data_IF_512271820865
#
_entry.id   IF_512271820865
#
_cell.length_a   1.000
_cell.length_b   1.000
_cell.length_c   1.000
_cell.angle_alpha   90.00
_cell.angle_beta   90.00
_cell.angle_gamma   90.00
#
_symmetry.space_group_name_H-M   'P 1'
#
loop_
_entity.id
_entity.type
_entity.pdbx_description
1 polymer ?
#
# COMPACT_ATOMS: atom_id res chain seq x y z
N UNK A 1 -44.13 22.57 -3.15
CA UNK A 1 -44.47 21.14 -2.38
C UNK A 1 -44.30 19.69 -3.38
N UNK A 2 -43.35 19.14 -2.41
CA UNK A 2 -42.96 17.65 -2.49
C UNK A 2 -41.16 17.44 -3.29
N UNK A 3 -40.50 17.09 -2.97
CA UNK A 3 -40.07 15.71 -1.72
C UNK A 3 -38.88 15.34 -2.17
N UNK A 4 -38.08 14.91 -0.22
CA UNK A 4 -36.90 14.67 -0.20
C UNK A 4 -37.20 12.90 -0.78
N UNK A 5 -36.06 12.65 -0.66
CA UNK A 5 -35.25 11.11 -0.66
C UNK A 5 -33.66 10.95 -0.82
N UNK A 6 -32.85 10.39 0.26
CA UNK A 6 -32.43 9.74 1.09
C UNK A 6 -32.35 8.35 0.62
N UNK A 7 -30.71 7.85 0.41
CA UNK A 7 -30.36 6.26 0.31
C UNK A 7 -29.46 6.72 0.71
N UNK A 8 -29.03 5.80 2.34
CA UNK A 8 -27.59 5.63 2.39
C UNK A 8 -27.87 3.83 2.34
N UNK A 9 -26.95 3.24 1.98
CA UNK A 9 -27.25 1.84 1.89
C UNK A 9 -25.56 1.38 1.69
N UNK A 10 -24.75 1.08 3.05
CA UNK A 10 -23.88 0.39 2.91
C UNK A 10 -24.19 -1.40 3.93
N UNK A 11 -23.55 -2.39 3.15
CA UNK A 11 -24.39 -3.60 3.78
C UNK A 11 -23.46 -3.71 5.15
N UNK A 12 -23.81 -4.38 6.05
CA UNK A 12 -23.21 -4.42 7.70
C UNK A 12 -22.84 -5.94 7.00
N UNK A 13 -21.51 -6.64 7.48
CA UNK A 13 -20.95 -7.70 7.35
C UNK A 13 -20.07 -7.79 9.26
N UNK A 14 -20.62 -8.15 9.83
CA UNK A 14 -20.71 -8.83 11.19
C UNK A 14 -21.40 -10.71 10.71
N UNK A 15 -20.04 -11.32 10.64
CA UNK A 15 -20.63 -12.62 10.90
C UNK A 15 -19.24 -13.45 10.66
N UNK A 16 -18.60 -13.44 11.55
CA UNK A 16 -18.19 -15.09 12.29
C UNK A 16 -16.42 -15.06 12.75
N UNK A 17 -17.32 -15.52 14.22
CA UNK A 17 -15.74 -15.62 15.28
C UNK A 17 -14.78 -16.66 14.99
N UNK A 18 -13.69 -16.50 14.87
CA UNK A 18 -12.84 -17.38 15.26
C UNK A 18 -11.34 -16.51 16.10
N UNK A 19 -11.88 -16.92 17.28
CA UNK A 19 -10.51 -16.27 18.05
C UNK A 19 -9.84 -17.45 18.32
N UNK A 20 -8.09 -17.22 17.52
CA UNK A 20 -6.99 -18.16 17.75
C UNK A 20 -6.21 -17.06 18.07
N UNK A 21 -5.75 -17.17 19.38
CA UNK A 21 -4.42 -17.17 20.39
C UNK A 21 -2.91 -16.75 19.59
N UNK A 22 -2.60 -15.59 19.71
CA UNK A 22 -1.62 -15.06 19.13
C UNK A 22 -0.99 -14.12 20.22
N UNK A 23 0.36 -14.38 20.81
CA UNK A 23 1.07 -13.91 21.76
C UNK A 23 1.74 -12.15 20.82
N UNK A 24 1.24 -10.76 21.69
CA UNK A 24 1.92 -9.77 21.64
C UNK A 24 3.69 -10.21 21.80
N UNK A 25 3.90 -9.61 20.02
CA UNK A 25 5.63 -9.03 20.32
C UNK A 25 6.10 -7.60 19.74
N UNK A 26 5.97 -6.57 20.97
CA UNK A 26 6.24 -5.43 20.51
C UNK A 26 7.44 -5.00 20.00
N UNK A 27 7.93 -3.82 19.39
CA UNK A 27 8.87 -2.62 19.97
C UNK A 27 10.19 -2.70 19.04
N UNK A 28 10.38 -1.77 17.97
CA UNK A 28 11.39 -0.60 17.92
C UNK A 28 12.94 -1.43 17.14
N UNK A 29 13.06 -0.83 15.79
CA UNK A 29 14.22 0.29 15.39
C UNK A 29 14.28 1.08 14.81
N UNK A 30 14.63 2.48 14.86
CA UNK A 30 15.24 3.15 13.66
C UNK A 30 16.48 3.13 13.67
N UNK A 31 17.43 2.94 12.71
CA UNK A 31 18.42 3.48 12.53
C UNK A 31 18.50 3.67 11.40
N UNK A 32 19.49 5.27 11.42
CA UNK A 32 20.47 5.98 10.91
C UNK A 32 21.15 5.95 10.11
N UNK A 33 21.39 6.23 8.53
CA UNK A 33 22.31 5.87 8.16
C UNK A 33 23.01 7.31 7.00
N UNK A 34 23.83 7.10 7.31
CA UNK A 34 24.30 8.33 6.39
C UNK A 34 25.05 8.47 5.14
N UNK A 35 24.58 9.88 4.47
CA UNK A 35 25.63 10.53 3.32
C UNK A 35 25.83 9.53 2.29
N UNK A 36 25.87 10.22 1.28
CA UNK A 36 26.46 10.26 -0.47
C UNK A 36 25.71 11.37 -1.22
N UNK A 37 26.18 12.42 -1.00
CA UNK A 37 25.93 14.10 -1.57
C UNK A 37 26.11 13.72 -3.10
N UNK A 38 25.42 13.43 -3.97
CA UNK A 38 25.76 13.76 -5.48
C UNK A 38 24.77 14.94 -6.07
N UNK A 39 25.30 15.95 -6.24
CA UNK A 39 24.75 17.35 -6.68
C UNK A 39 23.48 16.86 -7.68
N UNK A 40 22.59 17.09 -7.54
CA UNK A 40 21.13 16.98 -9.49
C UNK A 40 22.20 17.82 -9.50
N UNK A 41 22.47 17.88 -11.20
CA UNK A 41 22.63 18.65 -12.50
C UNK A 41 21.44 18.89 -12.92
N UNK A 42 20.83 20.21 -12.74
CA UNK A 42 19.94 21.15 -13.23
C UNK A 42 19.90 21.55 -14.26
N UNK A 43 19.33 20.52 -15.72
CA UNK A 43 18.98 20.37 -16.76
C UNK A 43 17.21 20.71 -17.08
N UNK A 44 16.88 22.05 -16.89
CA UNK A 44 15.69 22.86 -17.48
C UNK A 44 14.51 21.83 -17.77
N UNK A 45 14.03 22.59 -16.68
CA UNK A 45 12.60 22.46 -16.61
C UNK A 45 11.61 22.79 -17.59
N UNK A 46 10.95 21.59 -18.14
CA UNK A 46 9.41 21.50 -19.13
C UNK A 46 8.90 22.22 -18.31
N UNK A 47 8.39 23.52 -19.29
CA UNK A 47 7.66 24.26 -19.14
C UNK A 47 5.80 23.55 -18.86
N UNK A 48 5.21 23.27 -17.88
CA UNK A 48 3.60 22.99 -18.15
C UNK A 48 2.98 22.76 -16.20
N UNK A 49 2.65 23.87 -15.80
CA UNK A 49 1.69 23.60 -13.94
C UNK A 49 1.15 22.26 -14.09
N UNK A 50 0.72 22.35 -12.82
CA UNK A 50 -0.32 21.37 -12.21
C UNK A 50 -1.47 20.59 -12.46
N UNK A 51 -2.06 21.41 -13.11
CA UNK A 51 -3.64 21.28 -12.99
C UNK A 51 -3.68 20.81 -14.66
N UNK A 52 -2.86 20.71 -15.59
CA UNK A 52 -3.26 20.22 -16.99
C UNK A 52 -3.33 18.55 -16.97
N UNK A 53 -4.43 18.19 -17.05
CA UNK A 53 -4.39 16.61 -17.63
C UNK A 53 -3.42 15.96 -18.63
N UNK A 54 -2.18 15.35 -17.74
CA UNK A 54 -1.35 14.73 -18.40
C UNK A 54 -1.70 14.52 -19.91
N UNK A 55 -1.34 14.75 -20.97
CA UNK A 55 -1.35 14.48 -22.44
C UNK A 55 -0.46 12.95 -22.32
N UNK A 56 -0.97 11.86 -21.46
CA UNK A 56 0.02 10.72 -21.90
C UNK A 56 -0.11 10.17 -23.00
N UNK A 57 -0.89 10.32 -23.56
CA UNK A 57 -1.43 10.09 -25.42
C UNK A 57 0.48 10.61 -25.99
N UNK A 58 1.35 10.17 -25.31
CA UNK A 58 2.28 9.57 -25.67
C UNK A 58 2.41 8.57 -27.15
N UNK A 59 2.15 8.84 -28.21
CA UNK A 59 2.21 7.75 -29.27
C UNK A 59 2.92 6.60 -29.03
N UNK A 60 2.41 5.08 -28.63
CA UNK A 60 3.09 4.71 -28.20
C UNK A 60 3.80 4.16 -29.57
N UNK A 61 5.06 4.49 -29.51
CA UNK A 61 6.38 4.27 -30.69
C UNK A 61 6.38 2.65 -29.97
N UNK A 62 5.15 1.62 -30.31
CA UNK A 62 5.37 0.18 -30.56
C UNK A 62 6.71 0.33 -31.45
N UNK A 63 7.85 -0.40 -31.30
CA UNK A 63 8.95 -0.43 -31.94
C UNK A 63 8.56 -0.56 -33.77
N UNK A 64 8.65 0.07 -34.41
CA UNK A 64 8.55 0.23 -35.77
C UNK A 64 8.18 -1.29 -36.28
N UNK A 65 7.06 -1.89 -36.32
CA UNK A 65 7.10 -3.01 -37.06
C UNK A 65 7.98 -3.39 -38.43
N UNK A 66 8.67 -3.91 -38.03
CA UNK A 66 9.83 -3.96 -39.27
C UNK A 66 9.44 -3.51 -40.63
N UNK A 67 9.78 -2.53 -41.22
CA UNK A 67 9.75 -2.13 -42.92
C UNK A 67 10.67 -2.28 -42.97
N UNK A 68 11.35 -3.69 -42.22
CA UNK A 68 12.31 -4.44 -43.22
C UNK A 68 11.44 -6.19 -44.21
N UNK A 69 10.45 -5.93 -43.97
CA UNK A 69 9.24 -6.31 -44.77
C UNK A 69 9.32 -5.80 -46.12
N UNK A 70 8.68 -4.47 -45.87
CA UNK A 70 8.71 -4.03 -47.27
C UNK A 70 10.21 -3.66 -48.28
N UNK A 71 11.40 -3.71 -47.23
CA UNK A 71 12.51 -3.25 -47.53
C UNK A 71 13.12 -4.11 -49.17
N UNK A 72 12.21 -5.33 -49.61
CA UNK A 72 12.71 -5.97 -50.91
C UNK A 72 12.04 -5.85 -52.01
N UNK A 73 11.03 -4.79 -51.65
CA UNK A 73 10.19 -4.06 -52.65
C UNK A 73 10.23 -3.40 -53.72
N UNK A 74 12.18 -3.35 -54.05
CA UNK A 74 12.56 -2.28 -54.99
C UNK A 74 12.16 -3.74 -56.19
N UNK A 75 12.37 -2.89 -57.42
CA UNK A 75 12.55 -4.30 -58.73
C UNK A 75 14.19 -5.09 -58.43
N UNK A 76 14.31 -6.30 -57.72
CA UNK A 76 15.17 -7.32 -57.88
C UNK A 76 15.71 -7.74 -59.49
N UNK A 77 16.43 -6.81 -59.81
CA UNK A 77 16.53 -7.47 -61.74
C UNK A 77 17.05 -8.74 -60.93
N UNK A 78 16.45 -9.94 -61.42
CA UNK A 78 17.30 -11.06 -60.92
C UNK A 78 17.70 -11.71 -62.23
N UNK A 79 19.63 -11.31 -62.57
CA UNK A 79 20.34 -11.64 -63.06
C UNK A 79 20.47 -12.93 -63.32
N UNK A 80 19.55 -13.65 -62.90
CA UNK A 80 19.96 -15.44 -62.39
C UNK A 80 19.38 -15.91 -63.17
N UNK A 81 20.22 -15.96 -63.85
CA UNK A 81 19.71 -17.01 -65.62
C UNK A 81 18.64 -17.28 -66.62
N UNK A 82 17.58 -17.19 -65.63
CA UNK A 82 16.41 -17.50 -66.72
C UNK A 82 15.86 -16.18 -67.25
N UNK A 83 16.01 -15.10 -66.31
CA UNK A 83 15.84 -13.76 -67.33
C UNK A 83 16.56 -13.43 -68.31
N UNK A 84 17.60 -13.95 -68.80
CA UNK A 84 18.38 -14.03 -69.71
C UNK A 84 17.45 -15.09 -70.80
N UNK A 85 16.71 -16.05 -70.79
CA UNK A 85 16.03 -16.75 -71.35
C UNK A 85 14.80 -15.97 -72.22
N UNK A 86 14.20 -14.94 -71.57
CA UNK A 86 13.48 -13.86 -72.25
C UNK A 86 13.26 -13.72 -73.58
N UNK A 87 14.92 -13.98 -74.16
CA UNK A 87 14.76 -13.19 -75.57
C UNK A 87 14.91 -14.70 -76.41
N UNK A 88 15.22 -15.63 -75.95
CA UNK A 88 14.85 -17.33 -76.48
C UNK A 88 13.93 -18.20 -76.36
N UNK A 89 13.11 -17.64 -75.39
CA UNK A 89 11.59 -18.12 -75.19
C UNK A 89 10.41 -17.89 -76.27
N UNK A 90 10.63 -16.96 -77.20
CA UNK A 90 9.44 -16.08 -77.92
C UNK A 90 10.07 -15.87 -79.50
N UNK A 91 11.46 -15.83 -79.83
CA UNK A 91 12.07 -15.60 -81.36
C UNK A 91 11.80 -14.00 -81.59
N UNK A 92 11.65 -13.47 -80.82
CA UNK A 92 11.34 -12.12 -81.09
C UNK A 92 12.33 -11.10 -81.14
N UNK A 93 13.21 -11.03 -81.92
CA UNK A 93 14.84 -10.37 -81.93
C UNK A 93 13.98 -8.68 -82.38
N UNK A 94 13.91 -8.75 -80.90
CA UNK A 94 13.83 -6.61 -81.28
C UNK A 94 15.19 -6.32 -81.60
N UNK A 95 14.93 -5.14 -82.60
CA UNK A 95 16.19 -4.67 -82.98
C UNK A 95 16.20 -3.44 -81.93
N UNK A 96 17.67 -3.35 -82.48
CA UNK A 96 18.25 -2.16 -81.56
C UNK A 96 17.60 -0.33 -81.41
N UNK A 97 16.97 -0.37 -82.53
CA UNK A 97 16.19 0.72 -82.56
C UNK A 97 15.03 0.68 -81.92
N UNK A 98 14.57 0.12 -81.25
CA UNK A 98 13.55 0.32 -80.02
C UNK A 98 14.20 -0.29 -78.74
N UNK A 99 14.97 0.76 -78.09
CA UNK A 99 15.62 0.58 -77.05
C UNK A 99 14.82 0.23 -75.64
N UNK A 100 13.53 1.47 -75.38
CA UNK A 100 12.85 1.27 -74.33
C UNK A 100 12.34 -0.02 -74.56
N UNK A 101 11.69 -1.34 -75.71
CA UNK A 101 11.44 -2.47 -75.66
C UNK A 101 12.61 -2.91 -75.18
N UNK A 102 13.69 -2.90 -75.91
CA UNK A 102 14.87 -3.99 -75.66
C UNK A 102 14.80 -3.82 -73.92
N UNK A 103 14.74 -3.21 -73.34
CA UNK A 103 15.13 -2.66 -72.01
C UNK A 103 14.05 -3.92 -70.99
N UNK A 104 12.86 -3.25 -71.54
CA UNK A 104 11.49 -3.80 -70.96
C UNK A 104 11.76 -5.27 -70.84
N UNK A 105 12.41 -5.77 -71.74
CA UNK A 105 12.57 -7.64 -71.40
C UNK A 105 13.36 -7.91 -70.54
N UNK A 106 14.73 -7.27 -70.08
CA UNK A 106 15.79 -7.23 -69.33
C UNK A 106 14.95 -7.13 -67.70
N UNK A 107 14.29 -5.74 -67.66
CA UNK A 107 13.79 -5.52 -66.24
C UNK A 107 12.22 -6.29 -65.92
N UNK A 108 12.22 -7.17 -66.76
CA UNK A 108 10.50 -8.09 -66.40
C UNK A 108 10.62 -9.22 -65.80
N UNK A 109 9.71 -9.73 -64.83
CA UNK A 109 9.95 -10.90 -64.13
C UNK A 109 9.55 -11.76 -65.05
N UNK A 110 10.48 -12.93 -64.98
CA UNK A 110 9.56 -14.03 -65.81
C UNK A 110 8.24 -14.74 -64.53
N UNK A 111 7.75 -15.48 -65.07
CA UNK A 111 6.53 -16.33 -64.42
C UNK A 111 6.60 -16.87 -63.07
N UNK A 112 8.07 -17.35 -63.52
CA UNK A 112 8.71 -18.28 -62.33
C UNK A 112 8.81 -17.52 -61.24
N UNK A 113 9.55 -15.91 -61.76
CA UNK A 113 10.01 -14.84 -61.05
C UNK A 113 8.49 -14.43 -59.66
N UNK A 114 7.98 -14.49 -60.63
CA UNK A 114 6.30 -13.80 -59.89
C UNK A 114 5.86 -15.09 -59.52
N UNK A 115 6.01 -16.40 -59.71
CA UNK A 115 5.41 -17.55 -58.87
C UNK A 115 6.27 -17.78 -57.44
N UNK A 116 7.71 -17.74 -57.44
CA UNK A 116 8.62 -17.65 -56.12
C UNK A 116 7.67 -16.49 -55.30
N UNK A 117 7.98 -14.96 -55.61
CA UNK A 117 7.60 -14.19 -54.65
C UNK A 117 6.32 -14.44 -54.42
N UNK A 118 5.11 -14.56 -55.10
CA UNK A 118 3.94 -14.74 -54.71
C UNK A 118 3.38 -16.25 -53.55
N UNK A 119 4.77 -17.35 -53.67
CA UNK A 119 4.75 -17.91 -52.58
C UNK A 119 5.49 -17.30 -51.30
N UNK A 120 6.20 -16.73 -51.44
CA UNK A 120 6.67 -15.78 -50.68
C UNK A 120 5.66 -15.13 -49.54
N UNK A 121 5.12 -14.33 -50.67
CA UNK A 121 3.94 -13.46 -49.97
C UNK A 121 3.25 -14.11 -49.10
N UNK A 122 2.42 -15.51 -49.48
CA UNK A 122 1.41 -16.20 -48.94
C UNK A 122 2.12 -17.04 -47.35
N UNK A 123 3.55 -16.99 -47.41
CA UNK A 123 4.05 -17.54 -46.59
C UNK A 123 4.37 -16.56 -45.13
N UNK A 124 4.32 -14.94 -45.63
CA UNK A 124 4.83 -14.00 -44.76
C UNK A 124 3.61 -13.74 -44.25
N UNK A 125 2.19 -13.69 -45.24
CA UNK A 125 0.70 -13.39 -44.60
C UNK A 125 0.41 -14.38 -44.01
N UNK A 126 0.88 -15.70 -43.95
CA UNK A 126 0.61 -16.84 -42.94
C UNK A 126 1.17 -16.82 -41.63
N UNK A 127 2.04 -16.46 -41.89
CA UNK A 127 3.07 -16.25 -40.02
C UNK A 127 2.97 -14.75 -39.59
N UNK A 128 2.26 -13.94 -40.57
CA UNK A 128 1.85 -12.87 -39.71
C UNK A 128 0.37 -12.69 -38.86
N UNK A 129 -0.40 -13.29 -39.61
CA UNK A 129 -1.53 -14.38 -39.29
C UNK A 129 -1.64 -15.27 -37.85
N UNK A 130 -0.40 -16.17 -37.73
CA UNK A 130 -0.21 -16.79 -36.82
C UNK A 130 -0.08 -16.06 -35.30
N UNK A 131 1.12 -15.05 -35.90
CA UNK A 131 1.73 -14.15 -35.01
C UNK A 131 0.75 -13.12 -34.15
N UNK A 132 -0.33 -12.92 -35.00
CA UNK A 132 -1.35 -12.28 -34.89
C UNK A 132 -2.72 -13.11 -33.94
N UNK A 133 -2.19 -14.30 -34.24
CA UNK A 133 -3.38 -14.91 -33.02
C UNK A 133 -2.89 -15.41 -31.95
N UNK A 134 -1.37 -15.84 -32.14
CA UNK A 134 -0.78 -15.76 -30.99
C UNK A 134 -1.13 -14.66 -30.02
N UNK A 135 -0.42 -13.48 -29.89
CA UNK A 135 -0.98 -12.14 -30.00
C UNK A 135 -2.35 -11.88 -28.87
N UNK A 136 -3.31 -12.37 -29.53
CA UNK A 136 -4.12 -12.08 -28.94
C UNK A 136 -4.50 -12.84 -28.00
N UNK A 137 -4.28 -14.31 -27.97
CA UNK A 137 -3.75 -15.45 -26.96
C UNK A 137 -3.56 -14.81 -25.58
N UNK A 138 -2.04 -14.77 -25.88
CA UNK A 138 -1.30 -14.23 -24.73
C UNK A 138 -1.74 -12.97 -24.21
N UNK A 139 -2.68 -11.65 -25.17
CA UNK A 139 -3.28 -11.04 -24.16
C UNK A 139 -4.17 -10.78 -23.50
N UNK A 140 -5.28 -11.53 -23.92
CA UNK A 140 -6.20 -12.39 -23.26
C UNK A 140 -6.02 -13.02 -21.82
N UNK A 141 -4.99 -13.91 -22.19
CA UNK A 141 -4.25 -14.76 -20.94
C UNK A 141 -3.54 -13.56 -19.78
N UNK A 142 -2.96 -12.52 -20.27
CA UNK A 142 -2.25 -11.52 -19.05
C UNK A 142 -3.56 -10.92 -19.33
N UNK A 143 -4.74 -10.36 -19.84
CA UNK A 143 -5.48 -10.24 -18.81
C UNK A 143 -6.57 -10.40 -17.78
N UNK A 144 -6.45 -11.74 -17.90
CA UNK A 144 -7.15 -12.76 -16.68
C UNK A 144 -5.80 -13.13 -15.41
N UNK A 145 -4.76 -13.32 -15.69
CA UNK A 145 -3.45 -13.30 -14.55
C UNK A 145 -3.54 -12.36 -13.98
N UNK A 146 -3.53 -10.67 -14.90
CA UNK A 146 -3.83 -9.92 -14.12
C UNK A 146 -5.01 -9.30 -13.17
N UNK A 147 -6.53 -9.71 -13.83
CA UNK A 147 -7.08 -9.69 -12.88
C UNK A 147 -7.25 -10.74 -11.57
N UNK A 148 -6.71 -11.63 -12.36
CA UNK A 148 -6.81 -13.14 -10.75
C UNK A 148 -5.71 -12.65 -9.95
N UNK A 149 -4.41 -11.83 -10.08
CA UNK A 149 -3.64 -10.97 -9.42
C UNK A 149 -4.34 -10.05 -8.43
N UNK A 150 -4.97 -8.67 -9.12
CA UNK A 150 -5.68 -7.96 -8.60
C UNK A 150 -7.27 -8.44 -7.74
N UNK A 151 -7.39 -9.11 -8.25
CA UNK A 151 -8.68 -10.06 -7.15
C UNK A 151 -8.15 -10.60 -5.89
N UNK A 152 -7.25 -11.47 -5.50
CA UNK A 152 -6.47 -12.12 -4.65
C UNK A 152 -5.77 -11.40 -4.06
N UNK A 153 -5.31 -10.11 -4.02
CA UNK A 153 -4.44 -9.18 -3.47
C UNK A 153 -5.69 -8.15 -2.54
N UNK A 154 -7.22 -7.73 -3.66
CA UNK A 154 -7.98 -7.29 -2.59
C UNK A 154 -9.04 -8.29 -1.66
N UNK A 155 -9.05 -9.50 -1.93
CA UNK A 155 -9.63 -10.47 -0.75
C UNK A 155 -8.46 -10.79 0.30
N UNK A 156 -7.33 -10.55 -0.14
CA UNK A 156 -5.78 -10.91 0.98
C UNK A 156 -6.07 -9.47 1.83
N UNK A 157 -6.08 -8.18 1.44
CA UNK A 157 -6.20 -6.65 1.44
C UNK A 157 -7.49 -6.48 2.58
N UNK A 158 -8.36 -6.72 2.08
CA UNK A 158 -9.98 -6.88 2.71
C UNK A 158 -9.84 -7.85 4.21
N UNK A 159 -9.81 -8.76 3.82
CA UNK A 159 -9.02 -9.69 5.09
C UNK A 159 -8.08 -9.21 6.59
N UNK A 160 -7.05 -8.37 5.92
CA UNK A 160 -6.31 -7.99 6.57
C UNK A 160 -7.23 -6.55 7.26
N UNK A 161 -7.28 -5.60 6.47
CA UNK A 161 -8.37 -4.70 6.81
C UNK A 161 -9.41 -5.02 8.13
N UNK A 162 -10.51 -6.53 7.80
CA UNK A 162 -11.15 -6.87 8.63
C UNK A 162 -10.48 -7.17 10.33
N UNK A 163 -9.69 -8.12 10.01
CA UNK A 163 -8.27 -8.43 11.24
C UNK A 163 -7.46 -7.10 12.30
N UNK A 164 -7.24 -5.98 11.39
CA UNK A 164 -6.98 -5.07 11.92
C UNK A 164 -8.21 -4.05 12.17
N UNK A 165 -9.36 -3.86 11.97
CA UNK A 165 -10.69 -3.19 12.62
C UNK A 165 -11.10 -3.89 14.10
N UNK A 166 -10.74 -5.57 13.85
CA UNK A 166 -11.02 -6.05 14.91
C UNK A 166 -10.29 -5.58 15.97
N UNK A 167 -9.10 -6.18 15.74
CA UNK A 167 -7.80 -5.54 16.80
C UNK A 167 -8.06 -4.32 17.10
N UNK A 168 -8.26 -3.15 16.62
CA UNK A 168 -8.65 -1.55 17.04
C UNK A 168 -9.71 -1.90 17.93
N UNK A 169 -10.87 -2.55 17.35
CA UNK A 169 -11.79 -2.63 18.60
C UNK A 169 -11.80 -3.11 19.72
N UNK A 170 -10.84 -4.54 19.84
CA UNK A 170 -10.43 -5.20 20.87
C UNK A 170 -9.30 -4.33 21.69
N UNK A 171 -8.77 -3.41 21.25
CA UNK A 171 -8.18 -2.71 22.02
C UNK A 171 -8.20 -1.37 22.86
N UNK A 172 -9.53 -1.15 21.89
CA UNK A 172 -10.72 0.17 22.61
C UNK A 172 -11.27 -0.30 23.29
N UNK A 173 -11.84 -1.36 23.60
CA UNK A 173 -12.75 -1.89 24.21
C UNK A 173 -11.98 -2.24 26.04
N UNK A 174 -10.63 -3.34 25.67
CA UNK A 174 -9.69 -3.42 26.90
C UNK A 174 -9.18 -2.04 27.61
N UNK A 175 -9.20 -1.26 27.04
CA UNK A 175 -8.58 0.12 27.61
C UNK A 175 -9.14 0.91 28.24
N UNK A 176 -10.99 0.91 27.60
CA UNK A 176 -12.10 1.44 28.30
C UNK A 176 -12.30 0.57 29.75
N UNK A 177 -12.42 -0.86 29.96
CA UNK A 177 -12.46 -1.76 30.64
C UNK A 177 -11.34 -1.01 31.95
N UNK A 178 -10.32 -1.13 31.55
CA UNK A 178 -9.28 -0.96 32.43
C UNK A 178 -9.19 0.62 33.01
N UNK A 179 -9.48 1.79 31.98
CA UNK A 179 -10.19 2.91 32.62
C UNK A 179 -11.21 2.81 33.25
N UNK A 180 -11.91 1.86 33.51
CA UNK A 180 -13.01 2.02 34.10
C UNK A 180 -12.51 1.57 36.04
N UNK A 181 -11.88 -0.07 35.64
CA UNK A 181 -11.41 0.10 36.63
C UNK A 181 -10.43 0.82 37.65
N UNK A 182 -9.52 0.69 37.05
CA UNK A 182 -8.81 2.81 37.54
C UNK A 182 -9.20 3.12 38.38
N UNK A 183 -10.42 3.96 37.41
CA UNK A 183 -11.73 4.63 38.32
C UNK A 183 -12.24 4.21 39.71
N UNK A 184 -12.67 3.14 39.67
CA UNK A 184 -13.13 2.38 40.86
C UNK A 184 -11.98 2.33 41.88
N UNK A 185 -10.97 1.49 41.65
CA UNK A 185 -9.96 1.88 42.77
C UNK A 185 -9.71 2.83 43.19
N UNK A 186 -9.03 4.04 41.93
CA UNK A 186 -9.39 5.51 42.86
C UNK A 186 -10.30 5.47 43.45
N UNK A 187 -11.69 5.59 43.11
CA UNK A 187 -12.45 5.82 44.22
C UNK A 187 -12.51 5.11 45.60
N UNK A 188 -12.12 3.89 45.50
CA UNK A 188 -12.00 3.39 46.94
C UNK A 188 -11.11 4.14 47.96
N UNK A 189 -9.48 4.08 47.05
CA UNK A 189 -8.37 4.68 47.80
C UNK A 189 -9.12 5.66 48.19
N UNK A 190 -9.71 6.93 47.25
CA UNK A 190 -10.27 8.43 48.31
C UNK A 190 -11.16 7.94 49.16
N UNK A 191 -11.59 7.06 49.42
CA UNK A 191 -12.83 6.51 50.29
C UNK A 191 -11.87 6.11 51.95
N UNK A 192 -10.61 5.41 51.31
CA UNK A 192 -10.09 5.30 52.73
C UNK A 192 -9.33 6.47 53.14
N UNK A 193 -8.63 6.70 52.34
CA UNK A 193 -8.34 8.35 52.51
C UNK A 193 -9.10 9.20 53.52
N UNK A 194 -10.29 9.66 53.15
CA UNK A 194 -11.43 10.17 53.51
C UNK A 194 -11.32 9.62 55.06
N UNK A 195 -11.60 7.96 54.96
CA UNK A 195 -11.39 7.26 56.72
C UNK A 195 -10.40 7.71 57.24
N UNK A 196 -9.40 7.55 56.75
CA UNK A 196 -8.12 7.86 57.87
C UNK A 196 -8.04 9.39 58.16
N UNK A 197 -8.06 10.12 57.40
CA UNK A 197 -8.00 11.45 57.40
C UNK A 197 -9.46 12.23 58.41
N UNK A 198 -9.95 11.37 58.88
CA UNK A 198 -11.49 11.45 59.81
C UNK A 198 -10.84 10.53 60.86
N UNK A 199 -9.95 9.42 60.91
CA UNK A 199 -9.33 8.83 62.22
C UNK A 199 -8.97 9.93 62.83
N UNK A 200 -7.41 10.23 61.93
CA UNK A 200 -6.76 11.05 62.23
C UNK A 200 -7.21 12.61 63.00
N UNK A 201 -8.09 13.02 62.43
CA UNK A 201 -8.64 14.11 63.27
C UNK A 201 -9.64 13.99 64.47
N UNK A 202 -10.17 12.70 64.44
CA UNK A 202 -10.84 12.66 65.82
C UNK A 202 -9.71 11.59 66.88
N UNK A 203 -8.60 11.49 67.24
CA UNK A 203 -7.52 11.20 68.00
C UNK A 203 -6.66 12.53 68.12
N UNK A 204 -7.23 13.94 67.24
CA UNK A 204 -6.05 15.25 67.78
C UNK A 204 -7.00 15.10 68.71
N UNK A 205 -8.22 15.79 69.01
CA UNK A 205 -8.68 16.36 70.17
C UNK A 205 -8.39 15.53 71.29
N UNK A 206 -8.55 14.46 71.86
CA UNK A 206 -8.31 13.74 73.02
C UNK A 206 -6.85 13.95 73.18
N UNK A 207 -5.58 13.62 72.22
CA UNK A 207 -4.52 14.05 72.59
C UNK A 207 -4.32 15.54 72.95
N UNK A 208 -5.21 16.53 72.58
CA UNK A 208 -4.93 17.79 73.27
C UNK A 208 -5.41 17.63 74.29
N UNK A 209 -6.79 17.26 74.78
CA UNK A 209 -7.25 17.49 76.06
C UNK A 209 -6.17 16.34 76.98
N UNK A 210 -5.76 15.36 77.01
CA UNK A 210 -4.49 14.58 77.50
C UNK A 210 -3.75 15.62 77.93
N UNK A 211 -3.09 16.43 76.82
CA UNK A 211 -1.58 17.18 77.24
C UNK A 211 -2.08 18.55 77.89
N UNK A 212 -3.35 19.19 77.74
CA UNK A 212 -3.46 20.23 78.67
C UNK A 212 -3.82 19.35 80.00
N UNK A 213 -4.65 18.37 79.80
CA UNK A 213 -4.56 17.43 81.53
C UNK A 213 -3.57 17.40 82.56
N UNK A 214 -2.42 17.00 81.32
CA UNK A 214 -0.67 16.98 81.97
C UNK A 214 0.07 18.17 82.61
N UNK A 215 -0.48 19.28 81.33
CA UNK A 215 0.17 20.70 81.85
C UNK A 215 -0.64 21.25 83.04
N UNK A 216 -1.72 21.17 83.45
CA UNK A 216 -2.34 21.50 84.65
C UNK A 216 -1.74 20.61 85.91
N UNK A 217 -1.67 19.40 85.54
CA UNK A 217 -1.12 18.45 86.78
C UNK A 217 0.62 18.95 87.02
N UNK A 218 1.06 19.38 86.00
CA UNK A 218 2.69 19.49 85.92
C UNK A 218 2.63 21.42 87.08
N UNK A 219 1.91 22.18 87.20
CA UNK A 219 1.30 23.29 87.73
C UNK A 219 1.40 22.94 89.40
N UNK A 220 0.80 21.81 90.02
CA UNK A 220 0.35 21.71 91.03
C UNK A 220 1.71 21.61 91.80
N UNK A 221 1.61 22.10 93.45
CA UNK A 221 2.90 22.39 93.85
C UNK A 221 3.03 21.62 95.77
N UNK A 222 4.15 21.49 96.23
CA UNK A 222 4.35 20.51 96.86
C UNK A 222 3.88 19.27 96.96
N UNK A 223 3.08 18.52 98.45
CA UNK A 223 2.32 17.21 98.28
C UNK A 223 1.31 17.14 97.27
N UNK A 224 0.91 17.81 96.43
CA UNK A 224 -0.29 18.14 95.39
C UNK A 224 0.86 17.23 93.76
N UNK A 225 1.97 17.71 93.91
CA UNK A 225 2.63 17.17 92.54
C UNK A 225 3.26 15.90 93.08
N UNK A 226 2.03 14.58 92.12
CA UNK A 226 2.31 13.20 92.59
C UNK A 226 2.23 12.13 91.26
N UNK A 227 3.21 11.37 90.95
CA UNK A 227 2.56 10.34 90.33
C UNK A 227 1.93 9.54 90.36
N UNK A 228 0.66 9.76 90.31
CA UNK A 228 -0.53 8.72 90.58
C UNK A 228 -0.74 8.03 88.94
N UNK A 229 -1.81 6.73 89.21
CA UNK A 229 -2.20 6.55 88.43
C UNK A 229 -2.56 6.89 86.99
N UNK A 230 -3.65 7.86 87.30
CA UNK A 230 -4.12 9.16 86.28
C UNK A 230 -3.38 9.34 85.66
N UNK A 231 -1.37 10.20 86.42
CA UNK A 231 -1.06 10.93 85.72
C UNK A 231 -0.33 9.59 84.32
N UNK A 232 0.35 8.66 84.87
CA UNK A 232 1.06 7.54 84.34
C UNK A 232 -0.34 7.32 82.85
N UNK A 233 -1.22 6.89 83.29
CA UNK A 233 -1.82 7.09 82.28
C UNK A 233 -2.37 8.08 81.41
N UNK A 234 -2.55 9.46 81.68
CA UNK A 234 -2.23 10.43 81.15
C UNK A 234 -1.08 10.38 79.85
N UNK A 235 0.22 10.07 80.91
CA UNK A 235 1.28 9.94 80.08
C UNK A 235 1.91 8.85 79.00
N UNK A 236 1.32 7.73 79.33
CA UNK A 236 0.97 6.50 78.16
C UNK A 236 0.16 7.01 76.48
N UNK A 237 -0.88 7.95 77.08
CA UNK A 237 -2.28 8.10 76.22
C UNK A 237 -1.59 9.27 75.29
N UNK A 238 -0.45 10.12 75.74
CA UNK A 238 0.03 11.29 74.96
C UNK A 238 1.31 10.93 74.32
N UNK A 239 2.07 9.51 74.58
CA UNK A 239 3.28 9.12 73.66
C UNK A 239 2.30 8.39 72.80
N UNK A 240 1.44 9.11 71.10
CA UNK A 240 1.41 8.13 70.14
C UNK A 240 2.96 7.93 69.49
#
# INVERSE_FOLDING_TARGET
MKSAQSINNLPDVLSSSNYGNRPYCGGGCLTDRTETQETPNYTCVSRTAPWRPATHFGSARLPHCDAQWTRGMGPVVNLITETAKLYELEGLVVPSIYSAARNALYTRYTPVDWLRSHKLHLTHSDQARQLGEQLRADTIRLGQEADDRVRRAQEEVNKLLGDRINDVYFLRNSLLEETDAMVDEKNRLLESKRALEKCLSETENPLHITQECLYHREKRQAIDLVHDDPERSLLRASCV
#
